data_IF_976428068524
#
_entry.id   IF_976428068524
#
_cell.length_a   1.000
_cell.length_b   1.000
_cell.length_c   1.000
_cell.angle_alpha   90.00
_cell.angle_beta   90.00
_cell.angle_gamma   90.00
#
_symmetry.space_group_name_H-M   'P 1'
#
loop_
_entity.id
_entity.type
_entity.pdbx_description
1 polymer ?
#
# COMPACT_ATOMS: atom_id res chain seq x y z
N UNK A 1 -6.86 -13.46 32.46
CA UNK A 1 -6.95 -12.43 33.42
C UNK A 1 -5.58 -12.29 32.92
N UNK A 2 -5.18 -11.17 31.87
CA UNK A 2 -3.80 -11.38 31.67
C UNK A 2 -3.69 -10.03 32.48
N UNK A 3 -1.93 -10.59 33.22
CA UNK A 3 -1.64 -10.12 33.91
C UNK A 3 -1.21 -8.48 33.50
N UNK A 4 -1.59 -7.33 34.08
CA UNK A 4 -1.18 -5.85 34.51
C UNK A 4 0.00 -5.62 33.74
N UNK A 5 0.95 -6.51 34.72
CA UNK A 5 2.57 -5.79 35.08
C UNK A 5 3.39 -6.05 33.76
N UNK A 6 2.84 -6.92 32.47
CA UNK A 6 3.83 -7.33 31.64
C UNK A 6 4.57 -6.04 30.96
N UNK A 7 5.63 -5.89 31.12
CA UNK A 7 6.38 -4.63 30.27
C UNK A 7 6.98 -5.47 28.74
N UNK A 8 6.54 -4.34 27.87
CA UNK A 8 6.59 -4.93 26.28
C UNK A 8 7.55 -3.95 25.69
N UNK A 9 8.48 -4.89 25.06
CA UNK A 9 9.39 -4.48 24.19
C UNK A 9 9.18 -4.37 22.40
N UNK A 10 8.79 -2.63 21.94
CA UNK A 10 9.02 -2.82 20.34
C UNK A 10 10.04 -2.41 19.60
N UNK A 11 10.74 -3.38 19.12
CA UNK A 11 11.65 -3.29 18.32
C UNK A 11 11.54 -2.36 16.34
N UNK A 12 11.73 -1.40 16.16
CA UNK A 12 11.77 -0.11 15.60
C UNK A 12 10.77 0.91 15.34
N UNK A 13 10.97 2.31 15.33
CA UNK A 13 9.99 3.52 15.97
C UNK A 13 9.45 3.96 14.13
N UNK A 14 9.50 2.97 13.29
CA UNK A 14 8.75 3.19 12.52
C UNK A 14 7.67 3.53 12.28
N UNK A 15 6.41 3.94 11.97
CA UNK A 15 5.19 4.09 11.98
C UNK A 15 4.38 2.63 12.14
N UNK A 16 4.66 1.25 11.56
CA UNK A 16 4.43 -0.10 12.45
C UNK A 16 4.55 0.12 13.80
N UNK A 17 5.80 0.18 14.29
CA UNK A 17 6.10 -0.06 15.36
C UNK A 17 5.82 1.21 16.56
N UNK A 18 5.35 2.21 16.53
CA UNK A 18 4.91 3.60 16.94
C UNK A 18 3.28 2.94 16.99
N UNK A 19 2.41 2.13 16.15
CA UNK A 19 1.25 2.02 15.84
C UNK A 19 0.71 1.37 17.24
N UNK A 20 1.76 0.28 16.83
CA UNK A 20 1.26 -1.31 17.94
C UNK A 20 1.77 -0.96 19.23
N UNK A 21 3.26 0.26 19.38
CA UNK A 21 3.27 0.71 21.10
C UNK A 21 2.43 1.64 21.53
N UNK A 22 1.34 2.30 20.63
CA UNK A 22 0.37 3.08 20.87
C UNK A 22 -1.20 2.11 21.50
N UNK A 23 -1.51 0.91 20.44
CA UNK A 23 -2.08 0.03 20.70
C UNK A 23 -2.05 -0.75 22.03
N UNK A 24 -0.80 -0.90 22.32
CA UNK A 24 -0.55 -1.76 23.42
C UNK A 24 -0.56 -0.81 24.88
N UNK A 25 0.03 0.32 25.08
CA UNK A 25 -0.62 1.19 25.59
C UNK A 25 -1.61 1.62 25.80
N UNK A 26 -2.38 1.87 25.02
CA UNK A 26 -4.44 1.37 25.20
C UNK A 26 -4.55 0.74 25.80
N UNK A 27 -4.24 -0.61 25.68
CA UNK A 27 -4.56 -1.92 26.53
C UNK A 27 -3.99 -2.04 27.82
N UNK A 28 -3.26 -1.18 28.19
CA UNK A 28 -2.65 -0.93 29.51
C UNK A 28 -1.38 -1.34 29.93
N UNK A 29 -0.58 -1.83 28.78
CA UNK A 29 0.38 -2.61 29.26
C UNK A 29 1.95 -1.63 29.17
N UNK A 30 3.09 -1.49 29.81
CA UNK A 30 3.66 -0.50 29.86
C UNK A 30 4.87 -1.25 28.55
N UNK A 31 5.01 -0.31 27.90
CA UNK A 31 5.43 0.16 26.48
C UNK A 31 7.03 0.73 26.16
N UNK A 32 8.06 0.04 26.03
CA UNK A 32 8.92 0.19 25.65
C UNK A 32 9.66 0.47 24.38
N UNK A 33 9.75 1.62 23.33
CA UNK A 33 10.11 1.33 22.09
C UNK A 33 11.63 1.79 21.92
N UNK A 34 11.97 0.72 20.98
CA UNK A 34 13.63 0.39 20.70
C UNK A 34 13.78 1.00 18.94
N UNK A 35 14.58 2.20 19.42
CA UNK A 35 15.06 2.29 17.63
C UNK A 35 16.22 2.88 17.99
N UNK A 36 17.12 2.56 16.73
CA UNK A 36 18.84 3.01 16.48
C UNK A 36 18.85 5.24 16.04
N UNK A 37 17.76 5.00 15.86
CA UNK A 37 17.45 6.79 15.31
C UNK A 37 16.04 6.66 15.97
N UNK A 38 16.11 8.56 16.17
CA UNK A 38 14.63 9.12 16.54
C UNK A 38 13.62 8.72 15.59
N UNK A 39 12.51 8.73 16.19
CA UNK A 39 11.51 8.92 15.35
C UNK A 39 11.29 9.83 13.87
N UNK A 40 10.80 9.43 13.26
CA UNK A 40 11.03 9.78 11.80
C UNK A 40 12.44 10.68 11.09
N UNK A 41 13.20 9.69 11.71
CA UNK A 41 14.68 9.62 11.18
C UNK A 41 14.38 9.15 9.89
N UNK A 42 16.13 8.29 8.95
CA UNK A 42 16.10 7.85 7.93
C UNK A 42 15.21 6.50 7.41
N UNK A 43 14.52 6.05 8.48
CA UNK A 43 13.49 5.04 7.95
C UNK A 43 12.52 4.76 6.81
N UNK A 44 11.96 4.24 6.34
CA UNK A 44 11.18 3.94 5.31
C UNK A 44 9.78 5.01 5.22
N UNK A 45 9.58 4.91 6.26
CA UNK A 45 8.21 5.34 7.12
C UNK A 45 8.54 6.95 6.57
N UNK A 46 9.61 7.84 6.93
CA UNK A 46 9.98 9.25 6.56
C UNK A 46 10.23 9.83 5.10
N UNK A 47 10.23 8.80 4.05
CA UNK A 47 10.27 9.08 3.07
C UNK A 47 9.50 8.06 1.79
N UNK A 48 8.45 7.60 2.50
CA UNK A 48 7.76 6.82 1.56
C UNK A 48 6.56 8.13 0.99
N UNK A 49 5.55 7.70 0.12
CA UNK A 49 4.46 8.19 -0.92
C UNK A 49 3.20 9.20 0.29
N UNK A 50 2.94 8.75 1.21
CA UNK A 50 2.40 9.15 2.48
C UNK A 50 0.83 8.46 1.84
N UNK A 51 0.73 7.49 1.49
CA UNK A 51 -0.28 6.72 0.47
C UNK A 51 -1.02 5.71 1.93
N UNK A 52 -2.64 6.08 2.54
CA UNK A 52 -3.37 5.31 3.41
C UNK A 52 -4.09 4.25 2.19
N UNK A 53 -3.73 3.28 1.78
CA UNK A 53 -4.23 2.38 0.46
C UNK A 53 -4.97 1.02 1.17
N UNK A 54 -6.15 1.39 1.53
CA UNK A 54 -6.87 0.17 2.28
C UNK A 54 -7.16 -0.82 0.67
N UNK A 55 -7.15 -0.26 -0.65
CA UNK A 55 -7.49 -0.50 -2.23
C UNK A 55 -6.15 -1.55 -2.39
N UNK A 56 -5.25 -1.45 -1.81
CA UNK A 56 -3.75 -2.06 -2.31
C UNK A 56 -3.85 -3.81 -1.69
N UNK A 57 -4.55 -4.49 -2.12
CA UNK A 57 -4.94 -5.64 -1.87
C UNK A 57 -4.25 -6.62 -3.14
N UNK A 58 -3.95 -5.92 -4.43
CA UNK A 58 -3.40 -6.75 -4.98
C UNK A 58 -2.05 -7.08 -5.59
N UNK A 59 -1.82 -8.60 -5.11
CA UNK A 59 0.00 -8.69 -5.04
C UNK A 59 0.43 -9.05 -6.92
N UNK A 60 1.80 -8.35 -6.32
CA UNK A 60 2.57 -8.24 -7.64
C UNK A 60 2.64 -9.56 -8.60
N UNK A 61 2.44 -10.78 -7.64
CA UNK A 61 2.75 -12.23 -8.59
C UNK A 61 1.10 -12.69 -9.60
N UNK A 62 0.87 -11.39 -10.14
CA UNK A 62 0.01 -11.45 -11.31
C UNK A 62 0.24 -12.70 -12.41
N UNK A 63 -0.67 -12.96 -13.26
CA UNK A 63 -0.57 -13.99 -14.10
C UNK A 63 0.08 -13.21 -15.10
N UNK A 64 0.24 -11.76 -16.01
CA UNK A 64 0.72 -10.88 -17.49
C UNK A 64 1.79 -10.24 -16.61
N UNK A 65 2.41 -10.51 -15.31
CA UNK A 65 3.45 -9.95 -14.88
C UNK A 65 4.81 -10.76 -15.80
N UNK A 66 4.45 -12.02 -15.84
CA UNK A 66 5.29 -12.61 -16.59
C UNK A 66 5.71 -12.06 -18.12
N UNK A 67 4.92 -11.89 -18.64
CA UNK A 67 4.77 -11.57 -20.17
C UNK A 67 5.76 -9.56 -19.99
N UNK A 68 5.44 -9.17 -18.84
CA UNK A 68 6.02 -7.59 -18.56
C UNK A 68 7.45 -7.85 -18.02
N UNK A 69 7.98 -8.59 -17.96
CA UNK A 69 9.30 -9.02 -17.15
C UNK A 69 10.62 -8.51 -17.95
N UNK A 70 10.30 -9.01 -19.78
CA UNK A 70 11.57 -8.72 -20.18
C UNK A 70 11.46 -7.26 -20.50
N UNK A 71 10.46 -6.72 -20.53
CA UNK A 71 10.66 -5.31 -21.31
C UNK A 71 11.06 -3.83 -20.19
N UNK A 72 10.36 -4.62 -19.04
CA UNK A 72 10.73 -4.03 -18.14
C UNK A 72 12.58 -4.03 -17.62
N UNK A 73 12.78 -4.98 -17.81
CA UNK A 73 14.34 -5.31 -17.61
C UNK A 73 15.05 -5.11 -18.66
N UNK A 74 14.60 -4.55 -19.81
CA UNK A 74 14.97 -3.69 -20.98
C UNK A 74 15.31 -2.05 -21.22
N UNK A 75 14.20 -1.79 -20.15
CA UNK A 75 13.86 -0.20 -20.30
C UNK A 75 14.80 0.15 -18.80
N UNK A 76 15.60 1.12 -19.33
CA UNK A 76 16.91 2.44 -18.29
C UNK A 76 15.65 2.92 -17.28
N UNK A 77 14.19 3.06 -17.41
CA UNK A 77 13.62 3.64 -16.41
C UNK A 77 12.28 3.05 -16.00
N UNK A 78 12.38 1.51 -16.23
CA UNK A 78 11.50 0.48 -15.92
C UNK A 78 11.57 0.13 -14.51
N UNK A 79 10.28 -0.13 -13.68
CA UNK A 79 10.58 -0.21 -12.54
C UNK A 79 10.73 -1.83 -11.79
N UNK A 80 11.29 -2.13 -12.73
CA UNK A 80 12.62 -3.59 -12.03
C UNK A 80 14.39 -2.93 -12.62
N UNK A 81 15.03 -2.99 -11.26
CA UNK A 81 16.46 -3.04 -11.42
C UNK A 81 17.11 -4.53 -10.75
N UNK A 82 17.38 -4.97 -11.65
CA UNK A 82 18.24 -6.56 -11.02
C UNK A 82 19.84 -6.02 -10.88
N UNK A 83 20.53 -6.35 -9.15
CA UNK A 83 22.00 -6.41 -8.80
C UNK A 83 22.25 -7.82 -9.63
N UNK A 84 22.79 -7.88 -10.78
CA UNK A 84 23.59 -9.37 -11.83
C UNK A 84 23.62 -10.24 -10.52
N UNK A 85 24.92 -9.65 -9.81
CA UNK A 85 25.36 -10.60 -8.92
C UNK A 85 24.97 -10.95 -7.77
N UNK A 86 23.81 -10.76 -7.67
CA UNK A 86 22.69 -11.20 -6.71
C UNK A 86 21.51 -12.34 -7.35
N UNK A 87 21.49 -12.22 -8.45
CA UNK A 87 20.53 -13.30 -8.80
C UNK A 87 20.47 -14.74 -8.53
N UNK A 88 21.72 -15.32 -8.79
CA UNK A 88 21.81 -16.42 -8.67
C UNK A 88 21.42 -16.96 -7.21
N UNK A 89 21.49 -16.31 -6.19
CA UNK A 89 21.21 -16.29 -4.71
C UNK A 89 19.83 -15.90 -4.71
N UNK A 90 18.79 -15.46 -5.65
CA UNK A 90 17.88 -15.09 -5.84
C UNK A 90 16.89 -16.19 -6.40
N UNK A 91 17.56 -16.66 -7.35
CA UNK A 91 17.14 -17.97 -7.76
C UNK A 91 15.76 -19.08 -6.93
N UNK A 92 15.65 -19.40 -6.01
CA UNK A 92 14.71 -20.36 -5.59
C UNK A 92 13.70 -19.69 -4.83
N UNK A 93 13.99 -17.76 -4.87
CA UNK A 93 12.66 -17.51 -4.54
C UNK A 93 12.02 -16.62 -6.20
N UNK A 94 12.77 -16.25 -6.93
CA UNK A 94 11.99 -16.73 -8.27
C UNK A 94 11.14 -17.17 -8.43
N UNK A 95 11.97 -18.94 -8.60
CA UNK A 95 10.99 -20.01 -8.82
C UNK A 95 9.49 -19.96 -8.07
N UNK A 96 10.00 -19.81 -6.55
CA UNK A 96 8.82 -19.49 -5.88
C UNK A 96 7.98 -18.40 -6.43
N UNK A 97 7.99 -17.63 -6.66
CA UNK A 97 7.42 -16.48 -7.14
C UNK A 97 6.58 -16.89 -8.23
N UNK A 98 7.31 -16.98 -9.18
CA UNK A 98 6.77 -18.17 -10.83
C UNK A 98 5.93 -18.64 -11.10
N UNK A 99 5.85 -19.43 -9.45
CA UNK A 99 4.91 -20.74 -9.32
C UNK A 99 3.82 -20.53 -8.87
N UNK A 100 3.43 -19.38 -8.08
CA UNK A 100 2.75 -18.43 -7.39
C UNK A 100 1.87 -17.28 -8.64
N UNK A 101 2.48 -17.03 -9.88
CA UNK A 101 1.90 -16.15 -10.48
C UNK A 101 0.51 -17.15 -11.15
N UNK A 102 -0.42 -16.83 -10.62
CA UNK A 102 -1.35 -17.02 -11.39
C UNK A 102 -2.52 -16.95 -10.68
N UNK A 103 -3.98 -16.45 -11.58
CA UNK A 103 -5.11 -15.96 -10.70
C UNK A 103 -5.97 -16.74 -9.86
N UNK A 104 -5.69 -17.77 -9.30
CA UNK A 104 -6.06 -18.52 -8.32
C UNK A 104 -5.09 -17.95 -7.20
N UNK A 105 -4.14 -17.92 -6.83
CA UNK A 105 -2.94 -17.78 -5.87
C UNK A 105 -2.68 -15.84 -5.87
N UNK A 106 -3.20 -15.24 -6.77
CA UNK A 106 -3.66 -13.76 -7.03
C UNK A 106 -4.80 -13.35 -6.16
N UNK A 107 -5.79 -13.70 -6.41
CA UNK A 107 -7.50 -14.09 -5.58
C UNK A 107 -6.83 -14.40 -4.37
N UNK A 108 -6.19 -15.44 -3.82
CA UNK A 108 -6.17 -15.76 -2.34
C UNK A 108 -5.65 -14.76 -1.64
N UNK A 109 -4.77 -14.50 -2.18
CA UNK A 109 -3.84 -13.45 -1.31
C UNK A 109 -3.79 -11.75 -1.07
N UNK A 110 -5.34 -11.76 -2.36
CA UNK A 110 -5.86 -10.60 -2.36
C UNK A 110 -6.58 -10.58 -1.48
N UNK A 111 -7.68 -11.23 -1.48
CA UNK A 111 -8.90 -11.54 -0.42
C UNK A 111 -8.38 -11.26 1.36
N UNK A 112 -7.51 -12.21 1.63
CA UNK A 112 -6.76 -12.23 2.28
C UNK A 112 -6.23 -10.57 2.94
N UNK A 113 -5.05 -10.32 2.40
CA UNK A 113 -4.73 -9.12 2.05
C UNK A 113 -6.08 -7.60 2.08
N UNK A 114 -7.15 -8.04 1.87
CA UNK A 114 -7.80 -6.89 1.83
C UNK A 114 -8.90 -7.17 3.04
N UNK A 115 -8.97 -8.35 3.43
CA UNK A 115 -9.21 -8.45 5.45
C UNK A 115 -7.95 -7.67 6.34
N UNK A 116 -7.01 -7.56 6.27
CA UNK A 116 -6.15 -6.69 6.89
C UNK A 116 -5.98 -4.89 6.20
N UNK A 117 -6.10 -5.02 5.45
CA UNK A 117 -6.25 -3.71 4.94
C UNK A 117 -7.62 -3.27 4.92
N UNK A 118 -8.46 -3.80 5.26
CA UNK A 118 -10.17 -3.02 5.26
C UNK A 118 -10.11 -2.49 6.77
N UNK A 119 -9.47 -2.91 7.70
CA UNK A 119 -9.72 -2.81 9.40
C UNK A 119 -8.56 -1.60 9.73
N UNK A 120 -7.73 -1.20 8.63
CA UNK A 120 -6.62 -0.41 8.59
C UNK A 120 -6.77 1.04 9.21
N UNK A 121 -7.78 1.42 8.28
CA UNK A 121 -8.33 3.00 8.43
C UNK A 121 -8.81 3.15 9.21
N UNK A 122 -9.82 2.64 9.88
CA UNK A 122 -10.66 2.73 10.96
C UNK A 122 -9.16 2.66 12.36
N UNK A 123 -8.59 1.80 12.26
CA UNK A 123 -7.56 1.91 13.43
C UNK A 123 -6.57 3.01 13.39
N UNK A 124 -6.73 3.82 12.34
CA UNK A 124 -5.86 4.74 12.10
C UNK A 124 -6.45 6.05 12.78
N UNK A 125 -8.01 5.81 12.20
CA UNK A 125 -8.93 6.85 12.75
C UNK A 125 -9.16 6.76 14.71
N UNK A 126 -9.10 5.51 15.13
CA UNK A 126 -8.71 5.89 16.20
C UNK A 126 -7.88 5.97 16.98
N UNK A 127 -6.62 6.06 16.29
CA UNK A 127 -5.46 6.94 17.10
C UNK A 127 -5.22 8.26 16.63
N UNK A 128 -5.92 8.90 15.39
CA UNK A 128 -6.50 10.40 15.19
C UNK A 128 -6.98 11.42 15.73
N UNK A 129 -7.79 10.29 16.28
CA UNK A 129 -8.81 11.24 17.54
C UNK A 129 -8.37 11.83 18.90
N UNK A 130 -6.79 11.29 19.14
CA UNK A 130 -5.75 11.58 20.19
C UNK A 130 -5.19 12.12 19.84
N UNK A 131 -5.33 12.59 18.46
CA UNK A 131 -3.65 13.24 17.79
C UNK A 131 -4.26 14.49 17.04
N UNK A 132 -4.21 15.51 17.13
CA UNK A 132 -4.72 16.70 16.14
C UNK A 132 -3.69 16.14 14.66
N UNK A 133 -3.80 16.10 13.70
CA UNK A 133 -3.57 15.69 12.60
C UNK A 133 -4.05 16.94 11.63
N UNK A 134 -4.61 18.05 12.06
CA UNK A 134 -5.38 18.68 10.87
C UNK A 134 -4.54 19.14 9.88
N UNK A 135 -4.90 19.34 8.81
CA UNK A 135 -3.57 19.55 7.72
C UNK A 135 -2.84 18.83 7.53
N UNK A 136 -2.46 17.68 8.02
CA UNK A 136 -1.27 16.45 7.64
C UNK A 136 -2.16 15.60 7.15
N UNK A 137 -3.34 15.38 7.10
CA UNK A 137 -4.08 13.78 6.31
C UNK A 137 -5.47 14.82 5.73
N UNK A 138 -5.18 14.48 4.32
CA UNK A 138 -5.99 14.78 3.45
C UNK A 138 -7.18 13.38 3.13
N UNK A 139 -8.23 13.65 2.98
CA UNK A 139 -9.50 12.37 3.26
C UNK A 139 -10.23 12.95 1.30
N UNK A 140 -9.43 12.92 0.43
CA UNK A 140 -9.71 13.52 -0.95
C UNK A 140 -9.87 11.94 -1.61
N UNK A 141 -9.41 11.19 -1.23
CA UNK A 141 -9.18 10.11 -2.54
C UNK A 141 -7.96 9.81 -3.17
N UNK A 142 -7.82 8.67 -3.58
CA UNK A 142 -7.09 8.50 -4.75
C UNK A 142 -7.31 8.22 -5.79
N UNK A 143 -6.73 8.63 -7.21
CA UNK A 143 -7.10 8.34 -8.55
C UNK A 143 -5.90 8.02 -9.24
N UNK A 144 -5.95 6.87 -9.77
CA UNK A 144 -5.47 6.44 -11.19
C UNK A 144 -5.69 6.52 -12.12
N UNK A 145 -4.69 6.91 -13.03
CA UNK A 145 -5.22 7.34 -14.56
C UNK A 145 -3.89 6.47 -15.39
N UNK A 146 -4.41 5.86 -16.49
CA UNK A 146 -3.81 5.24 -17.60
C UNK A 146 -3.89 5.37 -18.89
N UNK A 147 -2.87 5.87 -19.35
CA UNK A 147 -2.97 6.25 -21.15
C UNK A 147 -2.89 5.35 -22.13
N UNK A 148 -2.69 3.75 -21.92
CA UNK A 148 -2.75 2.89 -22.86
C UNK A 148 -4.41 2.46 -22.93
N UNK A 149 -4.37 1.98 -23.98
CA UNK A 149 -5.83 0.99 -24.60
C UNK A 149 -5.97 -0.31 -24.11
N UNK A 150 -4.74 -0.94 -23.49
CA UNK A 150 -4.82 -2.67 -23.28
C UNK A 150 -5.19 -2.59 -21.92
N UNK A 151 -6.40 -2.68 -21.59
CA UNK A 151 -7.57 -2.89 -20.45
C UNK A 151 -7.18 -3.90 -19.55
N UNK A 152 -7.01 -4.93 -20.40
CA UNK A 152 -6.89 -6.40 -19.82
C UNK A 152 -6.24 -6.53 -18.33
N UNK A 153 -5.18 -6.47 -18.28
CA UNK A 153 -4.93 -6.32 -16.65
C UNK A 153 -5.66 -5.61 -15.93
N UNK A 154 -5.86 -4.13 -16.02
CA UNK A 154 -6.32 -3.22 -15.11
C UNK A 154 -8.14 -4.22 -15.11
N UNK A 155 -8.64 -4.69 -15.89
CA UNK A 155 -10.16 -5.19 -15.90
C UNK A 155 -9.91 -6.73 -15.20
N UNK A 156 -8.87 -6.75 -14.94
CA UNK A 156 -8.83 -8.04 -14.30
C UNK A 156 -8.18 -7.62 -12.28
N UNK A 157 -7.86 -6.87 -12.31
CA UNK A 157 -7.33 -6.42 -11.08
C UNK A 157 -8.52 -5.61 -10.54
N UNK A 158 -9.27 -4.70 -11.52
CA UNK A 158 -10.74 -4.41 -10.95
C UNK A 158 -11.95 -5.51 -10.63
N UNK A 159 -11.63 -6.64 -11.40
CA UNK A 159 -12.70 -7.46 -11.00
C UNK A 159 -12.25 -8.22 -9.83
N UNK A 160 -11.01 -8.50 -9.82
CA UNK A 160 -10.35 -9.38 -8.13
C UNK A 160 -11.36 -8.30 -7.29
N UNK A 161 -10.81 -7.25 -7.04
CA UNK A 161 -10.93 -6.01 -6.06
C UNK A 161 -12.55 -5.97 -6.52
N UNK A 162 -13.57 -6.07 -6.88
CA UNK A 162 -14.93 -6.19 -6.85
C UNK A 162 -15.76 -7.36 -5.93
N UNK A 163 -14.50 -8.38 -6.43
CA UNK A 163 -15.16 -9.54 -5.74
C UNK A 163 -14.74 -9.83 -4.62
N UNK A 164 -13.82 -9.24 -3.90
CA UNK A 164 -13.13 -9.36 -2.78
C UNK A 164 -13.97 -8.26 -1.39
N UNK A 165 -14.92 -7.49 -2.84
CA UNK A 165 -15.74 -6.10 -1.79
C UNK A 165 -15.14 -4.48 -1.43
N UNK A 166 -13.65 -4.56 -2.31
CA UNK A 166 -12.72 -3.48 -2.39
C UNK A 166 -13.75 -2.50 -2.98
N UNK A 167 -14.04 -1.21 -2.34
CA UNK A 167 -14.62 -0.01 -2.70
C UNK A 167 -13.72 0.61 -3.71
N UNK A 168 -14.53 1.09 -4.83
CA UNK A 168 -13.77 1.34 -6.04
C UNK A 168 -14.75 1.93 -7.46
N UNK A 169 -14.23 3.04 -7.74
CA UNK A 169 -14.67 3.53 -9.06
C UNK A 169 -14.47 3.73 -10.18
N UNK A 170 -15.35 3.17 -11.65
CA UNK A 170 -14.25 3.43 -12.57
C UNK A 170 -14.52 4.28 -12.75
N UNK A 171 -13.74 5.53 -13.64
CA UNK A 171 -13.73 6.81 -14.44
C UNK A 171 -13.51 6.62 -16.25
N UNK A 172 -14.24 7.34 -16.73
CA UNK A 172 -13.92 7.71 -17.62
C UNK A 172 -13.49 9.19 -18.25
N UNK A 173 -13.18 9.64 -19.49
CA UNK A 173 -12.15 10.48 -19.26
C UNK A 173 -12.99 12.18 -18.99
N UNK A 174 -14.10 11.88 -19.24
CA UNK A 174 -14.86 13.05 -18.66
C UNK A 174 -14.78 13.55 -17.35
N UNK A 175 -14.82 12.39 -16.66
CA UNK A 175 -14.88 12.51 -15.19
C UNK A 175 -13.49 12.58 -14.46
N UNK A 176 -12.41 12.25 -14.78
CA UNK A 176 -11.31 12.28 -14.56
C UNK A 176 -10.73 13.85 -14.49
N UNK A 177 -11.49 14.69 -15.98
CA UNK A 177 -10.62 15.96 -16.40
C UNK A 177 -11.93 17.01 -15.32
N UNK A 178 -13.22 16.30 -14.86
CA UNK A 178 -13.99 17.03 -14.08
C UNK A 178 -13.41 16.97 -12.57
N UNK A 179 -12.99 16.07 -12.29
CA UNK A 179 -12.15 15.36 -11.00
C UNK A 179 -10.54 16.60 -11.16
N UNK A 180 -10.05 16.74 -11.80
CA UNK A 180 -8.61 17.12 -12.17
C UNK A 180 -8.53 17.73 -13.46
N UNK A 181 -9.35 18.91 -13.49
CA UNK A 181 -9.38 19.76 -14.75
C UNK A 181 -7.55 20.39 -15.34
N UNK A 182 -6.89 20.18 -14.59
CA UNK A 182 -5.10 20.81 -14.63
C UNK A 182 -4.52 19.67 -15.36
N UNK A 183 -4.56 18.22 -15.63
CA UNK A 183 -4.23 17.05 -16.09
C UNK A 183 -4.06 16.72 -17.65
N UNK A 184 -3.28 17.23 -18.00
CA UNK A 184 -3.17 16.98 -19.29
C UNK A 184 -4.22 15.64 -19.86
N UNK A 185 -4.87 15.77 -20.93
CA UNK A 185 -6.22 14.67 -21.62
C UNK A 185 -4.99 14.16 -21.90
N UNK A 186 -4.63 12.62 -21.67
CA UNK A 186 -3.26 11.50 -22.37
C UNK A 186 -4.27 10.48 -22.11
N UNK A 187 -4.76 10.36 -20.61
CA UNK A 187 -5.41 9.17 -20.45
C UNK A 187 -6.85 8.90 -21.28
N UNK A 188 -6.97 7.42 -20.86
CA UNK A 188 -7.70 6.92 -21.31
C UNK A 188 -9.07 6.56 -20.49
N UNK A 189 -8.90 6.30 -19.13
CA UNK A 189 -9.44 5.56 -18.11
C UNK A 189 -9.12 6.12 -17.22
N UNK A 190 -9.64 5.56 -15.70
CA UNK A 190 -9.12 5.75 -14.43
C UNK A 190 -9.85 5.01 -13.33
N UNK A 191 -9.63 4.90 -11.88
CA UNK A 191 -10.24 4.11 -10.95
C UNK A 191 -9.99 5.22 -10.05
N UNK A 192 -10.72 5.40 -9.04
CA UNK A 192 -10.80 6.51 -8.01
C UNK A 192 -11.53 5.27 -6.68
N UNK A 193 -10.53 5.36 -5.83
CA UNK A 193 -10.56 5.15 -4.35
C UNK A 193 -11.09 6.32 -3.03
N UNK A 194 -12.12 6.07 -3.55
CA UNK A 194 -12.97 7.20 -2.50
C UNK A 194 -12.18 7.26 -0.87
N UNK A 195 -12.38 6.38 -0.55
CA UNK A 195 -11.92 5.59 0.86
C UNK A 195 -10.36 6.00 1.17
N UNK A 196 -9.64 6.27 0.39
CA UNK A 196 -8.19 6.43 0.68
C UNK A 196 -7.61 7.73 0.94
N UNK A 197 -6.79 8.28 1.62
CA UNK A 197 -6.13 9.10 2.33
C UNK A 197 -4.47 9.55 1.96
N UNK A 198 -4.21 10.52 1.79
CA UNK A 198 -2.27 10.55 1.84
C UNK A 198 -2.45 11.74 2.94
N UNK A 199 -0.84 12.07 3.07
CA UNK A 199 -0.49 12.73 3.71
C UNK A 199 0.56 13.41 3.08
N UNK A 200 0.90 14.42 3.33
CA UNK A 200 1.89 15.66 3.00
C UNK A 200 3.34 15.99 3.13
N UNK A 201 3.24 15.40 4.51
CA UNK A 201 4.14 14.91 5.21
C UNK A 201 4.13 13.57 5.71
N UNK A 202 4.80 12.37 5.61
CA UNK A 202 4.93 11.45 6.01
C UNK A 202 6.10 10.89 6.98
N UNK A 203 6.80 11.92 7.20
CA UNK A 203 8.20 12.62 8.25
C UNK A 203 7.02 12.66 9.41
N UNK A 204 6.20 13.56 9.69
CA UNK A 204 5.34 14.12 10.57
C UNK A 204 3.91 13.57 11.74
N UNK A 205 4.07 11.85 10.66
CA UNK A 205 2.97 11.45 11.26
C UNK A 205 2.91 10.44 12.24
N UNK A 206 4.26 10.18 13.03
CA UNK A 206 4.73 9.58 14.03
C UNK A 206 5.58 10.25 15.19
#
# INVERSE_FOLDING_TARGET
KMEKNLKIGVIGAGIQGVCSALFLQKKGYEVILFDREEPGGSAASSGNAGHFSPYASIPLNRPDILTDIPAMLLSSTGPLALKWNHVPKMIPWFLKFLKNCSTKNMMHTAKYMHQILDIALPAYDELFEEIDLSGLVENKGIMYIWNDQNLKSRELEYNIRKEIGAEQQLLNKKEIHDLEPNIKKIYHAGVFYKKARHTRNPGKIW
#
